data_IF_876646300195
#
_entry.id   IF_876646300195
#
_cell.length_a   1.000
_cell.length_b   1.000
_cell.length_c   1.000
_cell.angle_alpha   90.00
_cell.angle_beta   90.00
_cell.angle_gamma   90.00
#
_symmetry.space_group_name_H-M   'P 1'
#
loop_
_entity.id
_entity.type
_entity.pdbx_description
1 polymer ?
#
# COMPACT_ATOMS: atom_id res chain seq x y z
N UNK A 1 9.81 -15.69 18.02
CA UNK A 1 8.93 -14.96 17.20
C UNK A 1 8.18 -16.41 17.35
N UNK A 2 6.98 -16.49 18.28
CA UNK A 2 5.72 -17.02 18.01
C UNK A 2 5.39 -17.39 16.83
N UNK A 3 4.87 -18.23 16.11
CA UNK A 3 4.86 -18.76 15.16
C UNK A 3 3.66 -18.20 13.70
N UNK A 4 4.02 -16.58 13.51
CA UNK A 4 3.08 -15.42 12.31
C UNK A 4 2.64 -17.07 11.09
N UNK A 5 1.10 -17.18 11.12
CA UNK A 5 1.06 -17.87 10.16
C UNK A 5 0.67 -16.21 8.82
N UNK A 6 1.39 -16.84 7.50
CA UNK A 6 1.26 -15.63 6.27
C UNK A 6 0.97 -16.51 5.28
N UNK A 7 0.04 -15.72 4.66
CA UNK A 7 -0.03 -15.50 2.87
C UNK A 7 0.81 -14.47 2.50
N UNK A 8 0.53 -14.51 1.07
CA UNK A 8 1.35 -13.34 0.43
C UNK A 8 0.42 -13.43 -0.91
N UNK A 9 -0.91 -12.33 -1.27
CA UNK A 9 -1.31 -12.25 -2.05
C UNK A 9 -1.10 -11.33 -3.24
N UNK A 10 -0.85 -12.02 -4.69
CA UNK A 10 0.02 -10.93 -5.72
C UNK A 10 -1.95 -10.80 -6.40
N UNK A 11 -1.76 -9.09 -6.77
CA UNK A 11 -2.62 -8.78 -7.28
C UNK A 11 -1.81 -8.41 -8.80
N UNK A 12 -2.14 -9.21 -9.88
CA UNK A 12 -1.48 -9.23 -11.40
C UNK A 12 -2.66 -8.09 -11.79
N UNK A 13 -2.93 -7.07 -12.03
CA UNK A 13 -3.87 -5.99 -12.79
C UNK A 13 -3.85 -6.14 -14.44
N UNK A 14 -3.75 -7.05 -15.12
CA UNK A 14 -3.97 -7.35 -16.49
C UNK A 14 -3.03 -7.35 -17.14
N UNK A 15 -1.86 -8.33 -16.68
CA UNK A 15 0.05 -7.52 -17.28
C UNK A 15 0.05 -8.32 -18.74
N UNK A 16 0.44 -8.30 -19.67
CA UNK A 16 0.63 -9.12 -21.01
C UNK A 16 1.86 -9.52 -20.96
N UNK A 17 2.58 -9.52 -20.16
CA UNK A 17 3.61 -10.44 -20.28
C UNK A 17 3.58 -12.00 -19.60
N UNK A 18 5.18 -12.76 -19.07
CA UNK A 18 4.55 -14.04 -18.36
C UNK A 18 4.38 -14.00 -16.46
N UNK A 19 3.97 -12.80 -16.05
CA UNK A 19 3.87 -12.19 -14.79
C UNK A 19 3.03 -13.36 -14.31
N UNK A 20 1.67 -13.35 -14.87
CA UNK A 20 0.55 -14.33 -14.57
C UNK A 20 1.13 -15.66 -14.78
N UNK A 21 1.82 -16.72 -15.88
CA UNK A 21 2.49 -17.82 -15.76
C UNK A 21 3.17 -17.81 -14.56
N UNK A 22 3.82 -16.98 -14.55
CA UNK A 22 5.04 -17.10 -13.27
C UNK A 22 3.98 -17.12 -11.63
N UNK A 23 3.20 -16.23 -11.50
CA UNK A 23 2.42 -16.28 -10.40
C UNK A 23 1.65 -17.87 -10.06
N UNK A 24 1.00 -18.14 -11.41
CA UNK A 24 0.80 -19.52 -11.43
C UNK A 24 1.43 -20.78 -11.04
N UNK A 25 2.86 -20.57 -11.63
CA UNK A 25 4.17 -21.74 -11.50
C UNK A 25 4.24 -21.71 -9.45
N UNK A 26 4.40 -20.25 -8.81
CA UNK A 26 4.90 -20.28 -7.53
C UNK A 26 3.35 -20.63 -6.01
N UNK A 27 2.22 -20.24 -6.65
CA UNK A 27 1.35 -20.87 -5.84
C UNK A 27 0.87 -21.99 -6.06
N UNK A 28 1.08 -22.98 -7.13
CA UNK A 28 1.00 -24.30 -7.12
C UNK A 28 2.15 -25.12 -6.59
N UNK A 29 3.22 -24.25 -5.54
CA UNK A 29 4.56 -24.87 -5.29
C UNK A 29 4.17 -24.53 -4.01
N UNK A 30 3.53 -23.64 -3.48
CA UNK A 30 3.49 -23.01 -2.20
C UNK A 30 1.89 -21.97 -1.79
N UNK A 31 1.21 -22.89 -0.88
CA UNK A 31 0.02 -22.64 -0.54
C UNK A 31 -0.33 -21.16 0.41
N UNK A 32 0.90 -20.65 0.52
CA UNK A 32 1.01 -19.69 0.92
C UNK A 32 0.94 -18.23 0.10
N UNK A 33 1.57 -18.91 -0.90
CA UNK A 33 1.32 -17.65 -2.24
C UNK A 33 -0.36 -17.52 -3.17
N UNK A 34 -0.67 -16.82 -2.93
CA UNK A 34 -2.52 -16.93 -3.71
C UNK A 34 -1.95 -15.51 -4.72
N UNK A 35 -2.84 -15.41 -5.64
CA UNK A 35 -3.05 -14.92 -6.98
C UNK A 35 -4.49 -14.25 -7.34
N UNK A 36 -4.65 -13.16 -7.37
CA UNK A 36 -5.94 -12.69 -8.35
C UNK A 36 -5.98 -11.64 -9.89
N UNK A 37 -5.79 -12.08 -10.87
CA UNK A 37 -5.75 -11.96 -11.88
C UNK A 37 -6.86 -10.74 -12.29
N UNK A 38 -6.49 -9.71 -12.75
CA UNK A 38 -8.03 -8.87 -13.05
C UNK A 38 -8.02 -9.00 -14.58
N UNK A 39 -9.22 -8.75 -15.10
CA UNK A 39 -9.10 -9.07 -16.83
C UNK A 39 -8.90 -8.21 -17.57
N UNK A 40 -8.41 -7.10 -16.91
CA UNK A 40 -7.53 -5.97 -17.85
C UNK A 40 -7.19 -4.85 -16.61
N UNK A 41 -5.89 -4.00 -17.11
CA UNK A 41 -5.54 -3.07 -16.20
C UNK A 41 -6.82 -2.10 -15.95
N UNK A 42 -6.70 -1.91 -14.26
CA UNK A 42 -7.92 -1.61 -13.75
C UNK A 42 -7.66 -0.15 -12.98
N UNK A 43 -6.03 -0.46 -12.52
CA UNK A 43 -5.50 0.86 -11.91
C UNK A 43 -5.06 0.08 -10.48
N UNK A 44 -3.74 0.76 -9.96
CA UNK A 44 -3.55 0.28 -8.73
C UNK A 44 -4.33 0.41 -7.35
N UNK A 45 -5.28 1.10 -7.85
CA UNK A 45 -5.92 1.26 -6.47
C UNK A 45 -7.07 0.27 -6.26
N UNK A 46 -7.93 -0.39 -7.83
CA UNK A 46 -8.71 -1.16 -8.41
C UNK A 46 -8.04 -2.48 -7.69
N UNK A 47 -6.86 -2.71 -7.87
CA UNK A 47 -6.17 -4.02 -7.26
C UNK A 47 -5.67 -4.05 -6.17
N UNK A 48 -5.38 -2.94 -5.73
CA UNK A 48 -5.29 -2.65 -4.03
C UNK A 48 -6.59 -3.39 -3.25
N UNK A 49 -7.64 -2.50 -3.65
CA UNK A 49 -9.07 -2.99 -3.60
C UNK A 49 -9.31 -4.61 -3.46
N UNK A 50 -9.13 -5.04 -4.37
CA UNK A 50 -9.62 -6.66 -5.11
C UNK A 50 -8.64 -7.41 -3.75
N UNK A 51 -7.17 -6.80 -3.31
CA UNK A 51 -6.33 -7.64 -2.56
C UNK A 51 -6.93 -7.66 -0.90
N UNK A 52 -7.36 -6.73 -0.95
CA UNK A 52 -7.83 -6.33 0.57
C UNK A 52 -9.00 -7.01 0.76
N UNK A 53 -9.90 -7.19 0.18
CA UNK A 53 -11.48 -7.59 -0.11
C UNK A 53 -10.77 -9.65 0.28
N UNK A 54 -10.12 -9.44 -0.70
CA UNK A 54 -9.39 -11.09 -0.62
C UNK A 54 -8.96 -11.65 0.83
N UNK A 55 -7.85 -10.87 1.15
CA UNK A 55 -7.54 -10.65 2.31
C UNK A 55 -7.98 -11.27 3.39
N UNK A 56 -7.77 -12.23 4.27
CA UNK A 56 -7.99 -13.13 5.37
C UNK A 56 -7.40 -12.74 7.43
N UNK A 57 -6.32 -12.33 6.67
CA UNK A 57 -5.93 -12.67 7.91
C UNK A 57 -6.04 -11.40 9.30
N UNK A 58 -5.76 -11.37 10.26
CA UNK A 58 -6.00 -10.62 11.49
C UNK A 58 -5.31 -9.20 10.93
N UNK A 59 -3.93 -9.11 10.31
CA UNK A 59 -3.11 -7.89 10.08
C UNK A 59 -3.13 -7.84 8.24
N UNK A 60 -3.33 -6.61 7.72
CA UNK A 60 -3.11 -6.95 6.06
C UNK A 60 -2.14 -6.06 6.27
N UNK A 61 -0.94 -6.06 5.45
CA UNK A 61 0.52 -5.35 4.44
C UNK A 61 0.21 -4.79 3.76
N UNK A 62 -0.13 -3.71 3.11
CA UNK A 62 -0.04 -3.42 1.75
C UNK A 62 1.38 -3.32 1.33
N UNK A 63 2.25 -3.76 0.32
CA UNK A 63 3.50 -3.39 -0.14
C UNK A 63 3.49 -3.52 -1.83
N UNK A 64 4.11 -3.04 -2.31
CA UNK A 64 4.58 -2.46 -3.77
C UNK A 64 5.60 -3.46 -4.20
N UNK A 65 5.18 -4.73 -5.23
CA UNK A 65 6.18 -5.38 -5.99
C UNK A 65 7.57 -5.23 -6.60
N UNK A 66 8.06 -4.01 -6.76
CA UNK A 66 8.90 -3.37 -7.12
C UNK A 66 10.03 -3.26 -6.12
N UNK A 67 10.13 -3.93 -4.80
CA UNK A 67 11.45 -4.31 -3.88
C UNK A 67 11.45 -2.81 -3.37
N UNK A 68 11.53 -1.42 -3.27
CA UNK A 68 11.51 -0.18 -2.98
C UNK A 68 11.41 -0.13 -1.60
N UNK A 69 10.54 -0.67 -1.22
CA UNK A 69 10.05 -0.90 0.31
C UNK A 69 10.53 -2.36 1.22
N UNK A 70 11.74 -2.34 1.92
CA UNK A 70 12.09 -2.90 2.48
C UNK A 70 11.35 -4.32 3.21
N UNK A 71 11.10 -5.49 2.80
CA UNK A 71 10.16 -6.47 3.49
C UNK A 71 10.56 -6.55 5.36
N UNK A 72 12.04 -6.55 5.44
CA UNK A 72 12.06 -6.25 6.84
C UNK A 72 11.71 -5.31 7.81
N UNK A 73 10.96 -4.54 7.53
CA UNK A 73 10.23 -3.41 7.94
C UNK A 73 8.46 -3.98 8.20
N UNK A 74 8.19 -4.97 8.20
CA UNK A 74 6.87 -5.80 8.27
C UNK A 74 7.56 -6.66 9.98
N UNK A 75 8.46 -6.87 9.93
CA UNK A 75 8.96 -7.10 11.30
C UNK A 75 8.74 -6.29 12.48
N UNK A 76 9.22 -5.31 12.44
CA UNK A 76 9.16 -3.55 12.84
C UNK A 76 7.67 -3.65 13.15
N UNK A 77 6.93 -3.19 12.13
CA UNK A 77 5.53 -3.45 11.81
C UNK A 77 4.96 -4.01 12.55
N UNK A 78 4.78 -5.35 12.55
CA UNK A 78 4.30 -6.07 13.30
C UNK A 78 4.32 -6.03 14.93
N UNK A 79 5.75 -5.93 15.36
CA UNK A 79 5.77 -6.12 16.97
C UNK A 79 5.67 -4.79 17.30
N UNK A 80 5.81 -3.97 16.66
CA UNK A 80 5.27 -2.55 17.02
C UNK A 80 3.64 -2.52 17.30
N UNK A 81 3.04 -2.89 16.56
CA UNK A 81 1.23 -3.28 16.34
C UNK A 81 1.27 -4.45 17.40
N UNK A 82 1.65 -5.47 18.11
CA UNK A 82 1.35 -5.93 19.48
C UNK A 82 1.72 -5.40 20.62
N UNK A 83 2.44 -4.58 20.36
CA UNK A 83 3.14 -3.87 21.82
C UNK A 83 2.27 -3.20 22.12
N UNK A 84 1.97 -2.16 20.77
CA UNK A 84 1.53 -1.07 20.71
C UNK A 84 0.05 -0.87 20.81
N UNK A 85 -1.29 -0.40 21.63
CA UNK A 85 -2.35 0.15 20.72
C UNK A 85 -2.20 0.95 19.28
N UNK A 86 -1.80 0.31 18.39
CA UNK A 86 -2.11 0.86 17.36
C UNK A 86 -2.80 0.25 15.97
N UNK A 87 -3.78 0.90 15.04
CA UNK A 87 -4.39 0.33 14.31
C UNK A 87 -3.72 -0.18 13.25
N UNK A 88 -2.46 1.09 12.59
CA UNK A 88 -1.85 0.93 11.58
C UNK A 88 -0.19 1.74 11.50
N UNK A 89 0.57 0.96 11.36
CA UNK A 89 2.00 1.31 11.30
C UNK A 89 2.03 1.42 9.64
N UNK A 90 2.25 3.02 8.85
CA UNK A 90 2.49 3.15 7.71
C UNK A 90 4.22 3.58 7.71
N UNK A 91 4.40 3.87 6.64
CA UNK A 91 5.82 4.16 6.68
C UNK A 91 6.06 5.53 5.69
N UNK A 92 6.58 6.14 5.73
CA UNK A 92 6.70 7.06 5.48
C UNK A 92 9.07 7.71 4.43
N UNK A 93 9.06 7.83 3.39
CA UNK A 93 10.47 8.25 3.34
C UNK A 93 11.44 9.87 4.33
N UNK A 94 12.64 9.07 4.37
CA UNK A 94 13.01 10.05 5.64
C UNK A 94 13.44 11.48 4.87
N UNK A 95 14.13 11.21 3.25
CA UNK A 95 14.79 12.36 2.80
C UNK A 95 13.71 12.52 1.12
N UNK A 96 13.69 13.74 0.81
CA UNK A 96 13.54 14.38 -0.31
C UNK A 96 14.65 15.20 -0.99
N UNK A 97 15.34 14.37 -1.50
CA UNK A 97 16.39 15.38 -2.64
C UNK A 97 15.79 14.86 -4.35
N UNK A 98 14.40 16.03 -4.48
CA UNK A 98 14.19 15.77 -5.91
C UNK A 98 12.87 16.00 -7.03
N UNK A 99 12.60 15.70 -5.90
CA UNK A 99 10.27 15.85 -5.88
C UNK A 99 9.84 17.65 -6.11
N UNK A 100 9.73 17.38 -7.15
CA UNK A 100 9.13 19.23 -7.81
C UNK A 100 7.65 19.25 -6.81
N UNK A 101 7.04 20.10 -6.20
CA UNK A 101 6.03 20.33 -5.27
C UNK A 101 5.17 21.18 -5.79
N UNK A 102 4.26 20.19 -6.98
CA UNK A 102 2.74 20.44 -7.52
C UNK A 102 2.13 19.96 -6.23
N UNK A 103 1.32 20.94 -5.81
CA UNK A 103 0.47 20.90 -5.01
C UNK A 103 -1.25 21.37 -5.81
N UNK A 104 -1.49 20.52 -6.38
CA UNK A 104 -2.76 20.94 -7.52
C UNK A 104 -3.83 21.86 -5.87
N UNK A 105 -4.73 22.60 -6.68
CA UNK A 105 -5.71 23.77 -5.96
C UNK A 105 -6.61 23.13 -5.36
N UNK A 106 -7.17 21.93 -6.06
CA UNK A 106 -8.10 20.73 -5.83
C UNK A 106 -7.57 19.72 -4.63
N UNK A 107 -6.33 19.65 -4.39
CA UNK A 107 -6.04 18.97 -3.23
C UNK A 107 -5.74 20.08 -2.03
N UNK A 108 -5.11 20.95 -2.26
CA UNK A 108 -5.48 21.89 -0.95
C UNK A 108 -6.74 21.85 -0.19
N UNK A 109 -7.75 22.40 -1.20
CA UNK A 109 -9.26 22.38 -0.67
C UNK A 109 -9.70 21.07 -0.44
N UNK A 110 -9.22 19.86 -0.69
CA UNK A 110 -9.79 18.72 0.27
C UNK A 110 -8.71 18.58 1.67
N UNK A 111 -7.79 18.89 1.48
CA UNK A 111 -6.88 18.90 2.92
C UNK A 111 -7.45 19.53 3.84
N UNK A 112 -7.72 20.98 3.05
CA UNK A 112 -8.45 21.99 4.31
C UNK A 112 -10.08 21.33 4.29
N UNK A 113 -10.53 20.75 4.07
CA UNK A 113 -12.01 20.13 4.53
C UNK A 113 -11.46 18.98 5.34
N UNK A 114 -10.58 18.52 4.82
CA UNK A 114 -9.90 17.06 5.95
C UNK A 114 -9.60 17.54 6.96
N UNK A 115 -8.50 18.37 7.00
CA UNK A 115 -7.82 19.03 8.67
C UNK A 115 -8.90 19.34 9.59
N UNK A 116 -10.18 19.58 9.08
CA UNK A 116 -11.50 20.49 9.71
C UNK A 116 -12.24 19.61 10.12
N UNK A 117 -12.49 18.14 9.78
CA UNK A 117 -13.11 16.96 10.26
C UNK A 117 -12.92 16.16 10.61
N UNK A 118 -11.29 15.92 10.90
CA UNK A 118 -10.16 15.20 11.35
C UNK A 118 -8.75 15.41 11.63
N UNK A 119 -8.55 14.85 12.98
CA UNK A 119 -6.75 15.24 13.15
C UNK A 119 -6.42 14.46 12.07
N UNK A 120 -6.21 14.22 10.87
CA UNK A 120 -5.74 13.73 9.73
C UNK A 120 -4.48 14.45 9.89
N UNK A 121 -3.19 13.72 10.40
CA UNK A 121 -2.13 14.39 10.13
C UNK A 121 -1.51 13.80 8.44
N UNK A 122 -1.68 14.86 7.38
CA UNK A 122 -1.20 14.27 5.66
C UNK A 122 0.06 14.51 6.20
N UNK A 123 1.14 13.04 6.03
CA UNK A 123 2.63 13.32 6.56
C UNK A 123 2.88 13.25 5.15
N UNK A 124 4.37 14.35 5.24
CA UNK A 124 4.79 13.94 3.70
C UNK A 124 5.91 12.99 3.64
N UNK A 125 5.67 12.70 2.18
CA UNK A 125 6.67 11.07 1.97
C UNK A 125 6.08 9.98 2.43
N UNK A 126 5.21 9.94 2.60
CA UNK A 126 3.88 8.52 3.15
C UNK A 126 4.13 7.60 1.72
N UNK A 127 4.09 6.38 2.19
CA UNK A 127 4.52 5.44 1.20
C UNK A 127 2.77 4.81 1.53
N UNK A 128 2.61 4.01 0.16
CA UNK A 128 1.13 2.85 0.23
C UNK A 128 1.80 1.97 1.58
N UNK A 129 3.25 1.13 1.67
CA UNK A 129 3.34 0.36 2.55
C UNK A 129 3.26 0.32 4.25
N UNK A 130 2.08 -0.40 4.43
CA UNK A 130 2.11 -0.21 5.92
C UNK A 130 1.44 -1.46 6.28
N UNK A 131 1.00 -1.80 7.36
CA UNK A 131 0.40 -3.09 8.18
C UNK A 131 -0.93 -2.09 9.16
N UNK A 132 -1.67 -2.94 8.68
CA UNK A 132 -3.12 -2.30 9.29
C UNK A 132 -3.78 -3.37 9.90
N UNK A 133 -4.96 -3.21 11.16
CA UNK A 133 -5.20 -4.74 11.49
C UNK A 133 -6.55 -4.74 10.68
N UNK A 134 -6.99 -5.62 10.91
CA UNK A 134 -8.78 -6.54 10.13
C UNK A 134 -9.78 -5.29 10.78
N UNK A 135 -10.03 -4.83 11.86
CA UNK A 135 -10.95 -3.68 11.62
C UNK A 135 -10.28 -2.36 10.81
N UNK A 136 -9.37 -1.97 10.94
CA UNK A 136 -9.27 -1.05 9.89
C UNK A 136 -9.26 -1.42 8.19
N UNK A 137 -8.89 -2.58 8.07
CA UNK A 137 -9.23 -2.94 6.56
C UNK A 137 -11.06 -2.97 6.25
N UNK A 138 -11.74 -3.70 6.95
CA UNK A 138 -13.17 -3.63 6.95
C UNK A 138 -13.11 -2.28 6.79
N UNK A 139 -13.33 -1.34 7.74
CA UNK A 139 -13.68 -0.12 7.52
C UNK A 139 -13.35 0.50 6.46
N UNK A 140 -12.32 0.17 5.64
CA UNK A 140 -11.51 0.63 4.41
C UNK A 140 -12.49 -0.20 3.68
N UNK A 141 -13.32 -1.48 3.56
CA UNK A 141 -13.99 -1.73 2.55
C UNK A 141 -15.36 -1.66 2.57
N UNK A 142 -15.65 -0.90 3.61
CA UNK A 142 -17.28 -0.60 3.66
C UNK A 142 -17.61 1.03 3.01
N UNK A 143 -16.40 1.37 2.44
CA UNK A 143 -16.64 2.88 1.91
C UNK A 143 -16.73 2.62 0.49
N UNK A 144 -18.02 2.36 -0.14
CA UNK A 144 -18.41 1.81 -1.51
C UNK A 144 -17.87 2.56 -2.76
N UNK A 145 -17.24 3.99 -2.33
CA UNK A 145 -17.02 4.94 -3.36
C UNK A 145 -15.81 4.64 -4.69
N UNK A 146 -17.01 4.80 -5.50
CA UNK A 146 -15.97 4.25 -7.04
C UNK A 146 -14.62 4.92 -7.58
N UNK A 147 -14.65 6.33 -6.84
CA UNK A 147 -13.57 6.73 -7.33
C UNK A 147 -12.54 6.80 -5.71
N UNK A 148 -11.94 5.83 -5.66
CA UNK A 148 -11.24 5.73 -4.04
C UNK A 148 -9.76 6.04 -4.45
N UNK A 149 -9.44 7.00 -3.69
CA UNK A 149 -8.46 7.63 -3.22
C UNK A 149 -7.73 6.93 -2.25
N UNK A 150 -7.06 5.97 -2.01
CA UNK A 150 -6.77 5.65 -0.47
C UNK A 150 -5.63 6.00 0.02
N UNK A 151 -4.82 7.16 -0.25
CA UNK A 151 -4.17 7.89 0.89
C UNK A 151 -5.19 8.63 1.61
N UNK A 152 -6.40 9.40 0.74
CA UNK A 152 -6.95 9.62 1.34
C UNK A 152 -7.93 8.93 2.63
N UNK A 153 -8.86 8.02 2.03
CA UNK A 153 -9.43 6.71 2.60
C UNK A 153 -8.35 6.35 4.35
N UNK A 154 -7.62 6.14 3.83
CA UNK A 154 -6.75 6.05 5.35
C UNK A 154 -6.33 6.79 6.10
N UNK A 155 -6.39 7.77 5.66
CA UNK A 155 -6.38 9.62 6.72
C UNK A 155 -7.93 9.63 6.93
N UNK A 156 -8.96 9.81 6.28
CA UNK A 156 -10.18 10.03 6.84
C UNK A 156 -10.93 8.50 7.71
N UNK A 157 -10.97 7.57 7.71
CA UNK A 157 -11.22 6.23 8.87
C UNK A 157 -10.52 6.95 10.11
N UNK A 158 -9.34 7.62 10.54
CA UNK A 158 -9.35 8.18 11.86
C UNK A 158 -8.70 6.90 12.82
N UNK A 159 -7.91 6.07 11.95
CA UNK A 159 -7.45 5.35 12.68
C UNK A 159 -6.14 5.72 13.23
N UNK A 160 -5.65 4.62 14.51
CA UNK A 160 -4.24 5.44 15.09
C UNK A 160 -3.38 4.84 14.19
N UNK A 161 -2.68 5.96 13.90
CA UNK A 161 -1.72 5.22 13.18
C UNK A 161 0.20 5.80 13.96
N UNK A 162 0.70 4.87 13.69
CA UNK A 162 2.13 5.04 14.00
C UNK A 162 3.01 5.65 12.64
N UNK A 163 3.87 5.96 12.57
CA UNK A 163 4.22 6.45 11.22
C UNK A 163 6.11 5.84 11.30
N UNK A 164 6.51 5.15 10.67
CA UNK A 164 8.30 4.29 10.72
C UNK A 164 8.83 5.32 9.63
N UNK A 165 9.70 5.82 9.63
CA UNK A 165 10.75 6.72 8.81
C UNK A 165 11.99 5.40 7.95
N UNK A 166 12.02 5.49 7.47
CA UNK A 166 12.90 4.36 6.53
C UNK A 166 14.00 5.15 5.65
N UNK A 167 14.91 4.93 4.88
CA UNK A 167 15.93 5.42 4.18
C UNK A 167 15.44 4.65 2.97
N UNK A 168 16.07 5.48 1.58
CA UNK A 168 15.56 4.97 0.58
C UNK A 168 16.69 3.71 -0.01
N UNK A 169 15.82 2.31 -0.21
CA UNK A 169 17.20 1.27 -0.69
C UNK A 169 16.92 1.47 -2.08
N UNK A 170 18.18 1.58 -3.19
CA UNK A 170 18.36 1.43 -4.29
C UNK A 170 18.06 0.56 -4.88
N UNK A 171 17.49 0.64 -6.46
CA UNK A 171 16.64 -0.84 -6.69
C UNK A 171 17.82 -1.75 -6.68
N UNK A 172 17.39 -2.98 -6.84
CA UNK A 172 18.10 -4.45 -6.72
C UNK A 172 17.77 -4.88 -8.56
N UNK A 173 16.91 -4.63 -9.25
CA UNK A 173 17.00 -4.52 -10.36
C UNK A 173 16.00 -3.56 -11.61
N UNK A 174 16.13 -3.33 -12.31
CA UNK A 174 15.03 -2.57 -13.35
C UNK A 174 15.37 -1.41 -13.48
N UNK A 175 16.01 -0.61 -14.77
CA UNK A 175 15.64 0.30 -15.55
C UNK A 175 14.33 0.93 -15.77
N UNK A 176 14.09 1.90 -15.09
CA UNK A 176 12.54 2.97 -14.87
C UNK A 176 11.96 2.87 -16.52
N UNK A 177 10.96 2.13 -17.01
CA UNK A 177 10.07 2.40 -18.18
C UNK A 177 9.60 3.80 -17.75
N UNK A 178 9.69 4.64 -16.67
CA UNK A 178 8.71 5.88 -17.16
C UNK A 178 9.86 7.21 -17.57
N UNK A 179 9.75 7.36 -19.11
CA UNK A 179 10.13 8.70 -19.66
C UNK A 179 9.02 8.73 -19.74
N UNK A 180 9.14 10.30 -18.72
CA UNK A 180 8.29 11.90 -19.02
C UNK A 180 8.57 12.39 -20.69
N UNK A 181 8.34 11.99 -21.85
CA UNK A 181 8.33 12.67 -22.64
C UNK A 181 7.67 11.62 -23.80
N UNK A 182 6.28 12.62 -24.11
CA UNK A 182 5.92 12.91 -25.09
C UNK A 182 4.64 13.76 -25.65
N UNK A 183 4.87 15.01 -25.71
CA UNK A 183 3.98 15.79 -26.35
C UNK A 183 4.55 16.92 -27.23
N UNK A 184 4.77 16.67 -28.25
CA UNK A 184 4.46 17.22 -29.43
C UNK A 184 4.18 16.70 -30.79
#
# INVERSE_FOLDING_TARGET
MDRVKFELIFIDDGSNDKTLEILIGYANNDNRIKYISLSRNFGKESALYAGLEYSTGDYVAVMDADLQDPPELLIEMYKTMISEKYDCIATRRRDRKGEPPIRSFFARCFYKLINKISKVDIVDGARDFRLMNGTMVNAILEIKESNRFSKGIFGWVGFKTKWLSYENVERAAGESKWSFRDSR
#
